data_IF_096218187228
#
_entry.id   IF_096218187228
#
_cell.length_a   1.000
_cell.length_b   1.000
_cell.length_c   1.000
_cell.angle_alpha   90.00
_cell.angle_beta   90.00
_cell.angle_gamma   90.00
#
_symmetry.space_group_name_H-M   'P 1'
#
loop_
_entity.id
_entity.type
_entity.pdbx_description
1 polymer ?
#
# COMPACT_ATOMS: atom_id res chain seq x y z
N UNK A 1 -15.46 -7.97 1.87
CA UNK A 1 -14.77 -8.21 1.84
C UNK A 1 -14.54 -7.46 0.90
N UNK A 2 -13.94 -7.37 1.16
CA UNK A 2 -13.25 -6.59 1.07
C UNK A 2 -12.79 -7.04 0.43
N UNK A 3 -12.46 -8.02 0.10
CA UNK A 3 -12.61 -8.20 -1.06
C UNK A 3 -12.61 -7.87 -1.75
N UNK A 4 -13.08 -7.86 -1.84
CA UNK A 4 -13.04 -7.31 -2.80
C UNK A 4 -12.86 -6.65 -3.14
N UNK A 5 -12.88 -6.38 -2.90
CA UNK A 5 -12.80 -5.65 -3.49
C UNK A 5 -11.99 -5.83 -4.32
N UNK A 6 -11.72 -6.36 -4.31
CA UNK A 6 -11.04 -6.29 -4.51
C UNK A 6 -10.97 -6.27 -5.70
N UNK A 7 -11.57 -5.98 -6.34
CA UNK A 7 -11.33 -6.53 -7.07
C UNK A 7 -11.62 -4.74 -7.62
N UNK A 8 -11.73 -4.61 -7.52
CA UNK A 8 -11.75 -3.28 -7.79
C UNK A 8 -10.65 -2.79 -7.80
N UNK A 9 -10.27 -2.88 -7.52
CA UNK A 9 -9.04 -1.76 -8.29
C UNK A 9 -8.15 -2.35 -9.06
N UNK A 10 -9.08 -3.36 -8.82
CA UNK A 10 -7.78 -3.45 -9.78
C UNK A 10 -7.71 -3.03 -10.95
N UNK A 11 -8.71 -2.71 -10.94
CA UNK A 11 -8.50 -2.15 -12.14
C UNK A 11 -8.26 -1.02 -12.16
N UNK A 12 -7.98 -0.40 -11.66
CA UNK A 12 -8.23 0.67 -11.36
C UNK A 12 -7.27 1.29 -11.88
N UNK A 13 -6.88 2.19 -12.17
CA UNK A 13 -6.11 2.42 -13.08
C UNK A 13 -5.62 3.51 -12.81
N UNK A 14 -5.27 3.91 -12.45
CA UNK A 14 -4.51 5.04 -11.90
C UNK A 14 -4.67 5.82 -11.82
N UNK A 15 -4.77 6.30 -11.98
CA UNK A 15 -4.96 7.28 -11.86
C UNK A 15 -3.99 8.19 -11.99
N UNK A 16 -4.38 9.47 -11.12
CA UNK A 16 -3.62 9.96 -11.52
C UNK A 16 -2.94 9.50 -10.31
N UNK A 17 -2.84 8.41 -9.34
CA UNK A 17 -1.94 8.31 -8.61
C UNK A 17 -0.80 7.76 -8.60
N UNK A 18 0.28 8.13 -9.89
CA UNK A 18 1.08 7.41 -9.61
C UNK A 18 1.88 6.97 -8.49
N UNK A 19 2.39 5.62 -8.25
CA UNK A 19 2.93 5.37 -6.75
C UNK A 19 4.10 6.17 -6.80
N UNK A 20 4.47 6.61 -5.92
CA UNK A 20 5.90 6.85 -5.52
C UNK A 20 6.67 5.78 -4.77
N UNK A 21 8.08 6.08 -4.73
CA UNK A 21 8.67 4.92 -3.35
C UNK A 21 8.85 6.38 -2.29
N UNK A 22 8.70 5.68 -1.39
CA UNK A 22 8.92 5.89 -0.07
C UNK A 22 9.43 5.26 0.95
N UNK A 23 10.14 5.92 2.18
CA UNK A 23 11.13 5.27 2.75
C UNK A 23 9.79 4.74 3.78
N UNK A 24 10.02 3.50 4.30
CA UNK A 24 8.95 3.04 5.34
C UNK A 24 9.74 2.49 6.57
N UNK A 25 9.38 2.46 7.71
CA UNK A 25 10.42 1.30 8.77
C UNK A 25 8.95 0.86 9.11
N UNK A 26 9.44 -0.37 9.25
CA UNK A 26 8.57 -1.65 9.87
C UNK A 26 8.90 -2.35 11.19
N UNK A 27 8.11 -2.43 12.08
CA UNK A 27 8.04 -3.16 12.93
C UNK A 27 7.04 -3.99 13.43
N UNK A 28 7.49 -5.48 13.27
CA UNK A 28 6.39 -6.59 13.49
C UNK A 28 5.89 -6.68 12.20
N UNK A 29 6.33 -6.42 11.15
CA UNK A 29 5.60 -6.69 9.55
C UNK A 29 4.76 -5.59 9.61
N UNK A 30 4.61 -4.35 10.06
CA UNK A 30 3.81 -2.90 9.87
C UNK A 30 4.46 -1.48 10.10
N UNK A 31 4.02 -0.82 9.23
CA UNK A 31 4.93 0.26 8.89
C UNK A 31 4.76 0.72 10.27
N UNK A 32 5.54 1.00 10.73
CA UNK A 32 5.72 2.42 11.93
C UNK A 32 6.20 3.85 12.04
N UNK A 33 6.78 3.98 10.27
CA UNK A 33 7.06 5.59 10.16
C UNK A 33 7.26 5.31 8.45
N UNK A 34 5.98 6.54 7.97
CA UNK A 34 6.28 6.66 6.59
C UNK A 34 6.98 7.97 6.09
N UNK A 35 7.88 8.28 5.14
CA UNK A 35 8.08 9.19 4.72
C UNK A 35 8.39 10.11 5.85
N UNK A 36 9.63 9.60 7.18
CA UNK A 36 9.30 10.33 8.03
C UNK A 36 8.59 10.85 8.99
N UNK A 37 7.34 10.48 9.23
CA UNK A 37 6.26 10.68 10.35
C UNK A 37 5.76 8.89 10.88
N UNK A 38 5.87 9.34 12.02
CA UNK A 38 5.39 8.26 12.65
C UNK A 38 3.87 8.01 12.23
N UNK A 39 4.13 6.72 12.73
CA UNK A 39 2.12 5.93 12.35
C UNK A 39 1.49 5.90 13.35
N UNK A 40 0.66 6.78 13.77
CA UNK A 40 -0.04 6.88 15.28
C UNK A 40 -1.27 5.48 14.89
N UNK A 41 -1.96 5.66 13.51
CA UNK A 41 -2.96 4.39 13.57
C UNK A 41 -2.87 3.76 12.20
N UNK A 42 -2.84 2.14 12.43
CA UNK A 42 -3.36 1.46 11.00
C UNK A 42 -4.78 1.10 11.39
N UNK A 43 -5.06 1.92 9.67
CA UNK A 43 -6.76 1.63 10.04
C UNK A 43 -6.81 0.52 9.29
N UNK A 44 -6.28 0.05 8.38
CA UNK A 44 -6.84 -1.15 7.50
C UNK A 44 -5.33 -1.51 6.57
N UNK A 45 -5.80 -3.28 6.39
CA UNK A 45 -4.38 -3.34 5.29
C UNK A 45 -5.58 -4.75 4.86
N UNK A 46 -4.94 -4.59 3.15
CA UNK A 46 -5.34 -6.09 2.61
C UNK A 46 -4.23 -5.86 1.53
N UNK A 47 -4.65 -7.46 1.15
CA UNK A 47 -3.30 -7.76 -0.24
C UNK A 47 -4.27 -7.98 -1.69
N UNK A 48 -3.31 -7.35 -2.30
CA UNK A 48 -4.16 -7.39 -3.65
C UNK A 48 -3.08 -7.81 -4.91
N UNK A 49 -3.82 -9.30 -5.25
CA UNK A 49 -2.96 -10.08 -6.07
C UNK A 49 -3.83 -10.12 -7.70
N UNK A 50 -2.42 -9.69 -8.66
CA UNK A 50 -3.29 -9.29 -9.52
C UNK A 50 -2.15 -10.30 -10.80
N UNK A 51 -3.03 -10.18 -11.79
CA UNK A 51 -2.03 -11.08 -13.27
C UNK A 51 -0.78 -12.44 -13.24
N UNK A 52 -1.17 -13.30 -11.97
CA UNK A 52 -0.46 -14.17 -11.39
C UNK A 52 -0.81 -14.64 -12.80
N UNK A 53 -1.31 -15.42 -13.84
CA UNK A 53 -1.10 -15.72 -15.43
C UNK A 53 -0.16 -14.95 -16.43
N UNK A 54 0.92 -13.56 -15.76
CA UNK A 54 0.98 -13.45 -17.20
C UNK A 54 2.82 -12.99 -16.74
N UNK A 55 3.76 -12.50 -17.63
CA UNK A 55 5.63 -12.47 -16.72
C UNK A 55 5.04 -11.56 -16.04
N UNK A 56 4.04 -10.54 -15.37
CA UNK A 56 3.86 -9.60 -14.56
C UNK A 56 3.14 -9.70 -13.69
N UNK A 57 3.29 -10.64 -12.70
CA UNK A 57 2.17 -10.46 -11.28
C UNK A 57 2.60 -9.50 -10.63
N UNK A 58 1.18 -9.47 -9.62
CA UNK A 58 1.51 -8.04 -8.72
C UNK A 58 0.65 -8.84 -7.67
N UNK A 59 1.61 -8.67 -6.27
CA UNK A 59 0.88 -9.19 -5.49
C UNK A 59 1.94 -7.67 -4.88
N UNK A 60 0.47 -6.99 -3.51
CA UNK A 60 0.84 -5.50 -2.73
C UNK A 60 -0.19 -5.91 -2.03
N UNK A 61 0.80 -5.50 -0.70
CA UNK A 61 0.04 -5.87 1.06
C UNK A 61 -0.22 -3.95 1.65
N UNK A 62 -1.18 -3.65 1.17
CA UNK A 62 -1.64 -2.35 1.49
C UNK A 62 -1.75 -1.88 2.76
N UNK A 63 -1.41 -0.70 3.11
CA UNK A 63 -2.03 -0.43 4.45
C UNK A 63 -2.67 1.27 4.41
N UNK A 64 -3.58 1.22 4.97
CA UNK A 64 -4.12 2.44 5.30
C UNK A 64 -3.97 2.98 6.82
N UNK A 65 -3.12 4.45 6.64
CA UNK A 65 -2.69 4.32 7.96
C UNK A 65 -3.26 5.98 8.08
N UNK A 66 -2.77 6.44 9.92
CA UNK A 66 -3.19 7.68 9.87
C UNK A 66 -1.21 8.52 10.40
N UNK A 67 -1.07 9.64 10.35
CA UNK A 67 0.26 9.40 10.65
C UNK A 67 -0.13 10.39 11.90
N UNK A 68 0.88 10.90 12.63
CA UNK A 68 0.87 11.76 13.85
C UNK A 68 0.36 12.98 13.69
N UNK A 69 0.50 13.72 12.49
CA UNK A 69 0.01 14.71 12.26
C UNK A 69 -0.82 14.96 11.64
N UNK A 70 -1.68 13.77 11.32
CA UNK A 70 -3.19 13.43 11.19
C UNK A 70 -3.26 13.53 9.61
N UNK A 71 -2.20 12.59 8.73
CA UNK A 71 -2.58 12.48 7.77
C UNK A 71 -3.13 11.59 7.45
N UNK A 72 -3.71 11.12 6.81
CA UNK A 72 -4.08 9.52 6.32
C UNK A 72 -3.23 9.16 5.06
N UNK A 73 -3.05 8.28 5.10
CA UNK A 73 -1.54 7.56 4.01
C UNK A 73 -2.21 6.25 3.96
N UNK A 74 -1.89 6.24 2.11
CA UNK A 74 -1.87 4.86 1.81
C UNK A 74 -0.75 4.39 1.16
N UNK A 75 0.04 2.94 1.52
CA UNK A 75 1.07 2.91 1.18
C UNK A 75 1.00 1.38 0.88
N UNK A 76 2.08 0.73 -0.11
CA UNK A 76 2.02 -0.47 -0.18
C UNK A 76 3.23 -1.27 0.07
N UNK A 77 3.61 -2.48 0.43
CA UNK A 77 4.78 -2.94 0.00
C UNK A 77 4.51 -4.09 -1.42
N UNK A 78 5.38 -3.80 -1.73
CA UNK A 78 5.47 -4.97 -3.25
C UNK A 78 5.96 -6.22 -2.29
N UNK A 79 5.20 -7.11 -2.96
CA UNK A 79 5.85 -8.44 -1.99
C UNK A 79 6.61 -8.95 -2.81
N UNK A 80 6.54 -8.92 -4.23
CA UNK A 80 7.39 -9.65 -5.02
C UNK A 80 8.78 -9.14 -5.24
N UNK A 81 8.97 -7.88 -5.70
CA UNK A 81 9.98 -6.78 -5.94
C UNK A 81 10.47 -6.24 -5.00
N UNK A 82 9.98 -6.11 -3.60
CA UNK A 82 10.56 -5.37 -2.56
C UNK A 82 10.08 -3.84 -2.81
N UNK A 83 10.49 -2.75 -1.99
CA UNK A 83 10.03 -1.90 -1.98
C UNK A 83 8.78 -0.94 -1.40
N UNK A 84 8.91 -0.15 -0.82
CA UNK A 84 7.82 0.48 -0.66
C UNK A 84 7.54 1.30 -1.03
N UNK A 85 5.85 2.16 -0.85
CA UNK A 85 5.59 2.73 -1.96
C UNK A 85 4.36 3.47 -1.51
N UNK A 86 4.42 5.09 -1.93
CA UNK A 86 3.22 5.79 -1.58
C UNK A 86 1.91 5.86 -2.63
N UNK A 87 0.74 5.53 -2.43
CA UNK A 87 -0.61 5.95 -3.07
C UNK A 87 -0.74 7.07 -3.43
N UNK A 88 -0.90 8.13 -4.51
CA UNK A 88 -1.32 9.10 -4.12
C UNK A 88 -2.83 9.07 -4.26
N UNK A 89 -3.46 9.48 -3.14
CA UNK A 89 -5.11 10.01 -3.03
C UNK A 89 -5.60 10.63 -4.56
#
# INVERSE_FOLDING_TARGET
>A
MRATSQAREVSAPSPPGVPRPVPVRVSAWRPVQVDGERVQELVEDWLVEGWWWTDQPVRRRYWELVTVTGRTRVVFHDVLAGGWYAQAA
#
